data_IF_486335364568
#
_entry.id   IF_486335364568
#
_cell.length_a   1.000
_cell.length_b   1.000
_cell.length_c   1.000
_cell.angle_alpha   90.00
_cell.angle_beta   90.00
_cell.angle_gamma   90.00
#
_symmetry.space_group_name_H-M   'P 1'
#
loop_
_entity.id
_entity.type
_entity.pdbx_description
1 polymer ?
#
# COMPACT_ATOMS: atom_id res chain seq x y z
N UNK A 1 -18.45 57.74 14.16
CA UNK A 1 -18.23 56.24 13.09
C UNK A 1 -16.41 55.96 13.07
N UNK A 2 -16.14 55.12 13.69
CA UNK A 2 -14.67 54.58 14.06
C UNK A 2 -14.58 54.47 12.39
N UNK A 3 -13.00 54.24 11.72
CA UNK A 3 -12.41 54.46 10.71
C UNK A 3 -11.99 52.96 10.95
N UNK A 4 -12.04 51.97 10.25
CA UNK A 4 -11.59 50.44 10.26
C UNK A 4 -10.28 50.86 10.02
N UNK A 5 -9.03 50.16 10.75
CA UNK A 5 -7.34 50.23 10.84
C UNK A 5 -7.62 49.54 9.10
N UNK A 6 -8.33 48.63 8.40
CA UNK A 6 -8.21 48.44 7.05
C UNK A 6 -7.85 49.65 6.17
N UNK A 7 -8.15 51.06 6.22
CA UNK A 7 -7.85 52.29 5.82
C UNK A 7 -6.83 52.50 5.82
N UNK A 8 -6.08 51.85 6.66
CA UNK A 8 -4.44 52.70 7.05
C UNK A 8 -3.72 52.35 5.76
N UNK A 9 -3.58 51.09 5.27
CA UNK A 9 -2.89 50.41 4.40
C UNK A 9 -3.14 50.54 2.93
N UNK A 10 -3.98 51.46 2.41
CA UNK A 10 -4.34 51.99 1.12
C UNK A 10 -3.13 52.78 0.54
N UNK A 11 -2.49 53.48 1.36
CA UNK A 11 -1.55 54.38 0.91
C UNK A 11 -0.17 54.32 1.12
N UNK A 12 0.19 53.20 1.84
CA UNK A 12 1.80 52.34 2.02
C UNK A 12 2.12 51.70 0.88
N UNK A 13 2.78 52.09 -0.04
CA UNK A 13 3.43 51.58 -1.57
C UNK A 13 4.26 49.86 -0.84
N UNK A 14 3.47 49.39 -0.74
CA UNK A 14 4.00 47.80 -0.73
C UNK A 14 5.26 47.19 -1.42
N UNK A 15 5.52 48.38 -2.28
CA UNK A 15 6.77 47.63 -3.11
C UNK A 15 7.55 47.64 -2.78
N UNK A 16 8.67 46.94 -2.48
CA UNK A 16 10.67 47.41 -1.91
C UNK A 16 10.94 48.16 -2.97
N UNK A 17 10.99 49.44 -2.03
CA UNK A 17 11.61 50.60 -2.66
C UNK A 17 13.18 50.22 -2.20
N UNK A 18 13.80 49.93 -3.37
CA UNK A 18 15.41 49.65 -3.64
C UNK A 18 15.89 51.51 -3.07
N UNK A 19 16.02 51.76 -1.89
CA UNK A 19 17.01 53.20 -2.06
C UNK A 19 18.60 53.27 -2.10
N UNK A 20 18.61 53.06 -3.55
CA UNK A 20 19.78 53.62 -3.54
C UNK A 20 20.08 55.04 -3.47
N UNK A 21 20.50 55.68 -2.36
CA UNK A 21 20.81 56.95 -1.77
C UNK A 21 21.47 57.80 -3.18
N UNK A 22 20.90 58.90 -3.27
CA UNK A 22 21.25 59.70 -4.56
C UNK A 22 22.45 60.42 -3.88
N UNK A 23 23.48 60.62 -4.23
CA UNK A 23 24.59 61.25 -4.54
C UNK A 23 24.39 62.81 -4.43
N UNK A 24 24.77 63.11 -3.20
CA UNK A 24 24.96 64.81 -3.31
C UNK A 24 26.04 65.49 -3.74
N UNK A 25 24.44 66.08 -5.36
CA UNK A 25 25.23 66.64 -6.07
C UNK A 25 24.60 66.11 -7.53
N UNK A 26 23.95 67.65 -8.24
CA UNK A 26 23.18 67.46 -9.11
C UNK A 26 23.45 66.61 -10.26
N UNK A 27 21.88 65.94 -10.82
CA UNK A 27 22.08 64.48 -11.88
C UNK A 27 23.07 65.35 -12.85
N UNK A 28 23.92 64.68 -13.00
CA UNK A 28 25.18 64.57 -14.37
C UNK A 28 24.02 64.16 -15.58
N UNK A 29 23.87 65.39 -16.63
CA UNK A 29 22.85 65.45 -17.51
C UNK A 29 23.60 64.92 -18.83
N UNK A 30 24.49 63.72 -18.71
CA UNK A 30 25.07 62.59 -19.28
C UNK A 30 24.57 61.31 -19.12
N UNK A 31 23.23 61.43 -18.23
CA UNK A 31 22.87 60.04 -17.88
C UNK A 31 21.24 59.82 -17.70
N UNK A 32 20.72 60.97 -19.00
CA UNK A 32 19.11 60.73 -19.34
C UNK A 32 19.49 59.57 -20.62
N UNK A 33 18.52 58.67 -20.35
CA UNK A 33 18.90 57.44 -21.45
C UNK A 33 18.95 58.93 -23.12
N UNK A 34 19.72 58.78 -24.28
CA UNK A 34 19.82 59.21 -25.20
C UNK A 34 17.96 59.04 -25.79
N UNK A 35 17.34 60.16 -25.83
CA UNK A 35 16.29 60.56 -26.17
C UNK A 35 16.53 60.33 -27.71
N UNK A 36 16.45 59.34 -28.44
CA UNK A 36 16.24 59.17 -29.54
C UNK A 36 15.06 59.58 -30.34
N UNK A 37 14.97 60.40 -31.27
CA UNK A 37 13.29 60.63 -32.12
C UNK A 37 12.66 59.48 -32.36
N UNK A 38 11.66 59.12 -31.74
CA UNK A 38 11.30 57.92 -32.39
C UNK A 38 10.41 58.16 -33.78
N UNK A 39 10.17 57.31 -34.49
CA UNK A 39 9.69 57.07 -36.03
C UNK A 39 8.55 58.45 -36.18
N UNK A 40 8.41 59.13 -36.94
CA UNK A 40 7.15 60.03 -36.95
C UNK A 40 5.70 59.47 -37.64
N UNK A 41 5.08 59.93 -36.80
CA UNK A 41 3.59 59.19 -36.88
C UNK A 41 3.40 57.98 -36.11
N UNK A 42 3.89 57.82 -35.14
CA UNK A 42 3.27 56.38 -34.32
C UNK A 42 2.36 57.30 -32.99
N UNK A 43 1.40 56.22 -32.97
CA UNK A 43 0.50 56.46 -31.71
C UNK A 43 0.86 56.50 -30.30
N UNK A 44 0.37 57.43 -29.33
CA UNK A 44 0.50 57.34 -28.10
C UNK A 44 1.03 55.85 -27.31
N UNK A 45 -0.25 54.99 -27.57
CA UNK A 45 0.21 53.60 -27.11
C UNK A 45 0.99 52.69 -28.13
N UNK A 46 1.53 52.90 -29.08
CA UNK A 46 2.28 52.00 -29.39
C UNK A 46 3.79 52.72 -29.33
N UNK A 47 3.85 54.11 -29.02
CA UNK A 47 4.89 54.59 -28.02
C UNK A 47 5.65 53.84 -27.09
N UNK A 48 4.35 53.62 -26.01
CA UNK A 48 4.51 52.89 -24.86
C UNK A 48 4.77 51.60 -24.80
N UNK A 49 4.58 51.30 -26.24
CA UNK A 49 4.75 49.72 -25.98
C UNK A 49 6.23 49.20 -26.60
N UNK A 50 7.06 50.30 -27.13
CA UNK A 50 7.82 50.10 -27.92
C UNK A 50 9.27 50.91 -26.82
N UNK A 51 8.75 51.71 -26.05
CA UNK A 51 9.65 51.76 -24.99
C UNK A 51 9.79 51.13 -24.00
N UNK A 52 8.81 50.24 -23.43
CA UNK A 52 9.02 49.13 -23.00
C UNK A 52 9.31 47.80 -23.77
N UNK A 53 9.25 47.62 -24.86
CA UNK A 53 10.30 46.45 -25.33
C UNK A 53 11.56 46.97 -25.84
N UNK A 54 11.54 48.47 -25.39
CA UNK A 54 13.37 48.99 -25.77
C UNK A 54 13.89 48.57 -23.97
N UNK A 55 13.18 49.32 -22.83
CA UNK A 55 13.34 48.98 -21.65
C UNK A 55 13.56 47.08 -21.40
N UNK A 56 12.88 46.40 -21.93
CA UNK A 56 12.67 44.96 -21.45
C UNK A 56 14.20 44.21 -22.63
N UNK A 57 14.01 45.00 -23.53
CA UNK A 57 15.61 44.55 -24.27
C UNK A 57 16.73 44.72 -23.86
N UNK A 58 16.81 46.28 -23.15
CA UNK A 58 18.16 47.13 -22.01
C UNK A 58 18.01 46.02 -21.29
N UNK A 59 17.52 45.56 -20.44
CA UNK A 59 17.40 44.86 -19.19
C UNK A 59 17.96 43.13 -19.56
N UNK A 60 17.12 42.65 -20.31
CA UNK A 60 17.79 41.46 -21.26
C UNK A 60 19.20 41.61 -21.97
N UNK A 61 19.77 42.75 -22.19
CA UNK A 61 21.18 42.69 -23.11
C UNK A 61 21.84 42.59 -21.46
N UNK A 62 21.78 43.42 -20.21
CA UNK A 62 22.46 43.16 -19.55
C UNK A 62 22.60 41.69 -18.88
N UNK A 63 21.89 40.98 -19.08
CA UNK A 63 22.14 39.19 -18.69
C UNK A 63 22.67 38.45 -19.73
N UNK A 64 24.21 38.33 -19.17
CA UNK A 64 25.50 37.39 -19.72
C UNK A 64 24.47 35.84 -20.62
N UNK A 65 24.68 35.73 -21.77
CA UNK A 65 24.44 34.45 -22.70
C UNK A 65 24.78 33.14 -21.92
N UNK A 66 26.14 33.34 -21.12
CA UNK A 66 25.88 32.00 -20.09
C UNK A 66 25.15 32.08 -18.77
N UNK A 67 24.30 33.23 -18.30
CA UNK A 67 23.81 33.11 -17.40
C UNK A 67 22.22 32.33 -17.91
N UNK A 68 21.50 33.24 -18.87
CA UNK A 68 20.22 32.52 -19.87
C UNK A 68 20.56 30.84 -20.15
N UNK A 69 21.47 30.37 -20.26
CA UNK A 69 22.21 28.77 -20.78
C UNK A 69 21.78 27.89 -19.07
N UNK A 70 22.78 29.09 -18.43
CA UNK A 70 22.53 28.15 -17.03
C UNK A 70 20.89 27.96 -16.31
N UNK A 71 20.24 29.36 -16.29
CA UNK A 71 18.40 29.22 -16.32
C UNK A 71 17.78 28.14 -16.86
N UNK A 72 17.91 28.49 -18.33
CA UNK A 72 17.14 27.18 -19.08
C UNK A 72 17.56 25.64 -18.51
N UNK A 73 19.06 25.91 -18.46
CA UNK A 73 19.49 24.21 -17.81
C UNK A 73 18.98 23.85 -16.43
N UNK A 74 18.48 24.39 -15.82
CA UNK A 74 17.76 23.86 -14.27
C UNK A 74 16.83 23.67 -15.10
N UNK A 75 15.95 24.41 -15.49
CA UNK A 75 14.55 24.02 -16.08
C UNK A 75 14.50 22.78 -16.56
N UNK A 76 15.63 22.29 -17.40
CA UNK A 76 15.60 20.93 -18.31
C UNK A 76 15.85 20.04 -17.06
N UNK A 77 17.10 20.36 -16.15
CA UNK A 77 17.16 19.50 -15.11
C UNK A 77 16.07 18.66 -14.31
N UNK A 78 15.36 19.80 -13.66
CA UNK A 78 14.49 19.65 -13.47
C UNK A 78 13.39 19.13 -14.06
N UNK A 79 12.93 19.34 -15.32
CA UNK A 79 12.33 18.34 -16.04
C UNK A 79 12.40 16.82 -16.28
N UNK A 80 13.92 16.33 -16.55
CA UNK A 80 14.46 15.43 -16.67
C UNK A 80 14.35 14.48 -15.13
N UNK A 81 14.55 15.13 -13.72
CA UNK A 81 14.33 14.54 -12.70
C UNK A 81 12.98 13.95 -12.58
N UNK A 82 11.88 15.15 -13.01
CA UNK A 82 10.42 14.38 -13.14
C UNK A 82 10.40 13.42 -14.01
N UNK A 83 10.45 13.17 -15.20
CA UNK A 83 10.17 12.43 -15.76
C UNK A 83 11.08 10.74 -15.78
N UNK A 84 12.24 11.16 -15.07
CA UNK A 84 12.88 9.53 -14.32
C UNK A 84 11.84 9.33 -13.10
N UNK A 85 11.60 10.45 -12.22
CA UNK A 85 10.66 10.06 -10.60
C UNK A 85 9.29 9.19 -11.57
N UNK A 86 9.13 9.84 -12.54
CA UNK A 86 7.44 9.19 -12.85
C UNK A 86 7.45 8.03 -13.67
N UNK A 87 8.68 7.71 -14.46
CA UNK A 87 8.64 6.73 -14.83
C UNK A 87 9.55 5.16 -14.42
N UNK A 88 9.89 5.63 -12.90
CA UNK A 88 9.95 4.83 -11.94
C UNK A 88 8.60 4.63 -11.45
N UNK A 89 7.95 5.38 -10.93
CA UNK A 89 6.64 4.99 -10.53
C UNK A 89 5.70 4.53 -11.25
N UNK A 90 5.85 4.51 -12.78
CA UNK A 90 4.96 3.87 -13.86
C UNK A 90 5.74 2.44 -13.37
N UNK A 91 7.01 2.30 -13.52
CA UNK A 91 7.44 0.86 -13.43
C UNK A 91 7.25 -0.29 -12.08
N UNK A 92 6.96 0.76 -11.26
CA UNK A 92 6.25 0.12 -9.78
C UNK A 92 4.93 -0.33 -10.28
N UNK A 93 4.36 0.52 -10.63
CA UNK A 93 2.97 0.15 -10.89
C UNK A 93 2.66 -1.13 -11.73
N UNK A 94 3.54 -0.86 -12.71
CA UNK A 94 3.67 -2.42 -14.00
C UNK A 94 3.91 -3.33 -12.83
N UNK A 95 4.96 -3.40 -12.35
CA UNK A 95 5.40 -4.34 -11.22
C UNK A 95 4.37 -5.00 -10.13
N UNK A 96 4.01 -4.44 -9.78
CA UNK A 96 2.81 -4.50 -9.01
C UNK A 96 1.77 -4.92 -9.88
N UNK A 97 1.13 -4.91 -11.12
CA UNK A 97 0.17 -5.70 -11.89
C UNK A 97 0.38 -6.93 -11.79
N UNK A 98 1.57 -6.99 -12.74
CA UNK A 98 2.60 -8.48 -13.00
C UNK A 98 2.07 -9.11 -11.52
N UNK A 99 3.11 -8.86 -10.55
CA UNK A 99 2.75 -9.91 -9.59
C UNK A 99 1.32 -10.16 -9.03
N UNK A 100 0.32 -9.24 -8.72
CA UNK A 100 -1.35 -9.47 -8.50
C UNK A 100 -1.79 -10.04 -10.02
N UNK A 101 -1.00 -9.92 -11.39
CA UNK A 101 -1.41 -11.43 -12.28
C UNK A 101 -0.89 -12.30 -11.71
N UNK A 102 0.07 -12.55 -11.43
CA UNK A 102 0.93 -14.00 -11.41
C UNK A 102 0.83 -14.75 -10.23
N UNK A 103 -0.01 -14.27 -9.18
CA UNK A 103 0.11 -14.87 -8.18
C UNK A 103 -2.19 -14.70 -8.48
N UNK A 104 -2.66 -14.29 -9.22
CA UNK A 104 -4.04 -14.76 -9.89
C UNK A 104 -3.97 -16.18 -10.72
N UNK A 105 -3.08 -16.09 -11.81
CA UNK A 105 -2.91 -17.36 -12.24
C UNK A 105 -2.68 -18.17 -11.75
N UNK A 106 -1.75 -18.59 -10.58
CA UNK A 106 -1.33 -19.64 -9.83
C UNK A 106 -2.69 -19.87 -9.14
N UNK A 107 -3.48 -19.51 -8.50
CA UNK A 107 -4.31 -19.67 -7.90
C UNK A 107 -5.70 -20.40 -9.03
N UNK A 108 -5.85 -19.90 -9.73
CA UNK A 108 -6.71 -20.54 -11.02
C UNK A 108 -6.33 -21.60 -11.29
N UNK A 109 -5.21 -21.84 -11.90
CA UNK A 109 -4.32 -22.94 -12.44
C UNK A 109 -4.40 -23.98 -11.21
N UNK A 110 -4.00 -23.83 -9.84
CA UNK A 110 -4.20 -24.85 -8.79
C UNK A 110 -5.47 -25.19 -7.98
N UNK A 111 -6.11 -23.97 -8.86
CA UNK A 111 -8.15 -24.43 -8.26
C UNK A 111 -8.29 -25.66 -9.22
N UNK A 112 -8.10 -25.31 -10.43
CA UNK A 112 -8.45 -26.61 -11.38
C UNK A 112 -7.80 -28.07 -11.67
N UNK A 113 -6.47 -27.91 -11.08
CA UNK A 113 -5.58 -28.63 -10.85
C UNK A 113 -6.54 -29.76 -9.90
N UNK A 114 -6.77 -28.96 -8.79
CA UNK A 114 -7.18 -29.52 -7.39
C UNK A 114 -8.35 -29.71 -7.35
N UNK A 115 -9.06 -29.14 -8.33
CA UNK A 115 -10.97 -29.21 -8.75
C UNK A 115 -10.96 -31.19 -9.72
N UNK A 116 -9.66 -31.29 -10.29
CA UNK A 116 -9.92 -32.15 -10.86
C UNK A 116 -9.28 -33.65 -10.20
N UNK A 117 -8.48 -33.41 -9.41
CA UNK A 117 -8.10 -34.18 -8.16
C UNK A 117 -9.39 -34.57 -7.22
N UNK A 118 -9.91 -33.76 -6.76
CA UNK A 118 -11.14 -33.72 -6.19
C UNK A 118 -12.24 -33.98 -6.83
N UNK A 119 -12.65 -34.68 -8.06
CA UNK A 119 -13.65 -34.94 -9.09
C UNK A 119 -12.92 -36.44 -9.20
N UNK A 120 -11.59 -36.97 -9.25
CA UNK A 120 -11.48 -38.51 -9.20
C UNK A 120 -11.91 -38.92 -7.58
N UNK A 121 -11.58 -38.46 -6.61
CA UNK A 121 -11.59 -38.61 -5.51
C UNK A 121 -12.98 -39.13 -4.95
N UNK A 122 -13.69 -37.62 -5.84
CA UNK A 122 -15.34 -38.26 -5.52
C UNK A 122 -15.77 -39.16 -6.10
N UNK A 123 -15.82 -39.48 -7.35
CA UNK A 123 -15.58 -40.72 -8.16
C UNK A 123 -15.54 -41.85 -7.62
N UNK A 124 -14.04 -42.08 -7.22
CA UNK A 124 -13.86 -43.26 -6.67
C UNK A 124 -14.56 -43.90 -5.11
N UNK A 125 -14.64 -42.37 -4.29
CA UNK A 125 -15.71 -42.86 -3.46
C UNK A 125 -16.98 -42.77 -3.50
N UNK A 126 -17.76 -42.61 -4.81
CA UNK A 126 -19.30 -42.65 -4.66
C UNK A 126 -18.82 -44.47 -5.31
N UNK A 127 -18.40 -44.55 -6.05
CA UNK A 127 -18.19 -45.83 -6.63
C UNK A 127 -18.03 -47.24 -5.28
N UNK A 128 -17.00 -46.88 -4.27
CA UNK A 128 -16.66 -47.39 -3.47
C UNK A 128 -18.04 -47.52 -2.21
N UNK A 129 -18.59 -46.72 -2.13
CA UNK A 129 -19.99 -46.29 -1.51
C UNK A 129 -21.07 -47.39 -1.85
N UNK A 130 -21.52 -47.03 -3.52
CA UNK A 130 -22.18 -48.24 -4.06
C UNK A 130 -21.99 -49.19 -4.22
N UNK A 131 -20.82 -49.76 -4.36
CA UNK A 131 -20.15 -51.27 -4.22
C UNK A 131 -20.15 -51.86 -2.66
N UNK A 132 -20.34 -50.75 -1.63
CA UNK A 132 -20.49 -51.23 -0.42
C UNK A 132 -22.70 -51.55 -0.04
N UNK A 133 -22.70 -50.56 -0.62
CA UNK A 133 -24.20 -50.37 -0.52
C UNK A 133 -25.13 -51.71 -1.25
N UNK A 134 -24.64 -52.11 -2.62
CA UNK A 134 -24.86 -53.55 -3.56
C UNK A 134 -24.59 -54.83 -2.60
N UNK A 135 -23.16 -54.60 -2.18
CA UNK A 135 -23.03 -56.00 -1.24
C UNK A 135 -23.71 -56.27 0.03
N UNK A 136 -24.04 -55.27 1.10
CA UNK A 136 -25.00 -54.78 2.03
C UNK A 136 -26.84 -55.34 1.47
N UNK A 137 -26.97 -54.68 0.12
CA UNK A 137 -28.06 -54.95 -0.37
C UNK A 137 -27.93 -56.87 -0.56
N UNK A 138 -27.17 -57.37 -1.14
CA UNK A 138 -26.74 -58.62 -1.43
C UNK A 138 -26.36 -59.96 -0.25
N UNK A 139 -26.66 -58.76 1.24
CA UNK A 139 -26.06 -59.38 2.32
C UNK A 139 -24.68 -60.30 2.32
N UNK A 140 -23.82 -59.71 1.55
CA UNK A 140 -22.81 -60.54 1.25
C UNK A 140 -21.65 -59.16 1.37
N UNK A 141 -22.14 -58.15 2.43
CA UNK A 141 -21.41 -56.90 2.89
C UNK A 141 -20.00 -57.39 3.96
N UNK A 142 -18.65 -56.97 3.58
CA UNK A 142 -17.87 -57.28 4.60
C UNK A 142 -18.05 -56.33 5.59
N UNK A 143 -17.78 -56.95 6.52
CA UNK A 143 -17.78 -56.02 8.22
C UNK A 143 -17.21 -54.10 7.71
N UNK A 144 -15.96 -54.10 7.37
CA UNK A 144 -15.04 -53.32 6.59
C UNK A 144 -16.34 -52.23 5.71
N UNK A 145 -17.37 -52.72 5.00
CA UNK A 145 -18.00 -51.96 4.04
C UNK A 145 -19.13 -51.78 5.06
N UNK A 146 -20.05 -52.48 6.15
CA UNK A 146 -20.32 -51.80 7.23
C UNK A 146 -19.89 -50.44 7.93
N UNK A 147 -18.76 -50.64 8.47
CA UNK A 147 -18.35 -49.89 9.34
C UNK A 147 -18.04 -48.85 8.61
N UNK A 148 -17.45 -48.44 7.52
CA UNK A 148 -17.48 -47.30 6.49
C UNK A 148 -19.16 -46.77 6.22
N UNK A 149 -19.88 -47.35 5.86
CA UNK A 149 -21.41 -46.99 5.57
C UNK A 149 -21.80 -46.16 7.06
N UNK A 150 -21.49 -46.75 8.06
CA UNK A 150 -21.36 -46.20 9.03
C UNK A 150 -21.15 -45.13 9.52
N UNK A 151 -19.87 -45.29 9.68
CA UNK A 151 -18.97 -43.64 9.80
C UNK A 151 -19.22 -42.63 8.33
N UNK A 152 -19.70 -42.90 7.43
CA UNK A 152 -20.38 -41.48 6.16
C UNK A 152 -21.50 -41.19 6.97
N UNK A 153 -22.77 -42.01 7.35
CA UNK A 153 -23.43 -41.67 8.17
C UNK A 153 -23.50 -40.55 8.97
N UNK A 154 -22.79 -41.12 9.90
CA UNK A 154 -22.28 -40.24 10.72
C UNK A 154 -21.70 -38.73 10.69
N UNK A 155 -20.91 -38.77 10.00
CA UNK A 155 -20.13 -37.78 8.98
C UNK A 155 -21.27 -37.19 8.78
N UNK A 156 -21.77 -37.23 7.74
CA UNK A 156 -23.45 -36.96 7.01
C UNK A 156 -24.11 -35.85 8.05
N UNK A 157 -24.44 -36.75 8.93
CA UNK A 157 -25.20 -36.22 10.50
C UNK A 157 -24.91 -34.86 10.78
N UNK A 158 -23.52 -35.26 11.22
CA UNK A 158 -22.50 -34.28 11.71
C UNK A 158 -22.33 -32.62 10.88
N UNK A 159 -22.00 -32.99 9.35
CA UNK A 159 -22.14 -32.00 8.42
C UNK A 159 -23.71 -31.00 8.46
N UNK A 160 -25.06 -32.12 8.56
CA UNK A 160 -26.20 -31.54 8.47
C UNK A 160 -26.19 -30.66 10.08
N UNK A 161 -25.88 -31.22 11.03
CA UNK A 161 -26.00 -30.24 12.55
C UNK A 161 -25.10 -28.71 12.04
N UNK A 162 -24.02 -29.04 11.62
CA UNK A 162 -23.48 -28.11 11.57
C UNK A 162 -23.99 -27.06 10.41
N UNK A 163 -24.29 -27.53 9.88
CA UNK A 163 -25.17 -26.46 8.67
C UNK A 163 -26.05 -25.96 9.24
N UNK A 164 -26.87 -26.20 10.26
CA UNK A 164 -27.75 -25.56 10.80
C UNK A 164 -27.57 -24.43 11.84
N UNK A 165 -26.61 -25.21 12.59
CA UNK A 165 -25.84 -23.81 13.58
C UNK A 165 -25.58 -22.55 12.59
N UNK A 166 -24.48 -23.14 11.28
CA UNK A 166 -23.92 -22.07 10.82
C UNK A 166 -24.89 -21.55 9.75
N UNK A 167 -26.25 -21.96 9.81
CA UNK A 167 -27.62 -21.23 8.91
C UNK A 167 -28.29 -20.17 9.99
N UNK A 168 -28.06 -20.36 11.15
CA UNK A 168 -28.61 -19.88 12.35
C UNK A 168 -27.86 -18.56 12.82
N UNK A 169 -26.33 -19.00 12.59
CA UNK A 169 -25.30 -17.92 12.86
C UNK A 169 -25.10 -16.98 11.63
N UNK A 170 -25.12 -17.01 10.45
CA UNK A 170 -25.44 -16.36 9.17
C UNK A 170 -26.01 -14.66 9.15
N UNK A 171 -26.56 -14.43 10.59
CA UNK A 171 -27.93 -13.45 10.12
C UNK A 171 -26.73 -11.91 10.59
N UNK A 172 -25.42 -11.49 11.32
CA UNK A 172 -25.16 -10.65 11.84
C UNK A 172 -24.30 -9.62 10.27
N UNK A 173 -23.46 -10.81 10.07
CA UNK A 173 -21.85 -10.26 8.97
C UNK A 173 -22.54 -9.59 7.64
N UNK A 174 -23.73 -10.53 7.63
CA UNK A 174 -24.62 -10.46 5.95
C UNK A 174 -25.17 -8.66 6.19
N UNK A 175 -25.85 -8.76 7.07
CA UNK A 175 -26.76 -7.54 7.31
C UNK A 175 -26.35 -6.64 7.66
N UNK A 176 -24.94 -6.54 7.77
CA UNK A 176 -24.06 -4.95 7.66
C UNK A 176 -23.20 -4.75 6.64
N UNK A 177 -23.47 -6.01 5.56
CA UNK A 177 -23.25 -5.59 4.18
C UNK A 177 -24.37 -5.56 3.21
N UNK A 178 -25.10 -5.70 3.73
CA UNK A 178 -26.42 -5.83 2.66
C UNK A 178 -27.22 -4.54 3.25
N UNK A 179 -27.16 -3.93 3.91
CA UNK A 179 -27.22 -2.66 4.39
C UNK A 179 -25.82 -1.22 4.25
N UNK A 180 -24.76 -1.74 3.83
CA UNK A 180 -23.86 -0.85 3.43
C UNK A 180 -23.95 -0.51 2.18
N UNK A 181 -24.29 -1.33 1.42
CA UNK A 181 -24.29 -1.87 -0.26
C UNK A 181 -25.73 -1.42 -0.64
N UNK A 182 -27.23 -1.32 0.69
CA UNK A 182 -28.50 -0.82 0.25
C UNK A 182 -28.58 0.30 -0.65
N UNK A 183 -27.76 1.31 -0.57
CA UNK A 183 -27.57 2.40 -0.87
C UNK A 183 -27.01 2.73 -2.14
N UNK A 184 -26.12 2.01 -2.86
CA UNK A 184 -25.83 1.80 -3.88
C UNK A 184 -26.95 1.31 -5.45
N UNK A 185 -27.81 0.40 -4.67
CA UNK A 185 -28.71 -0.48 -5.30
C UNK A 185 -29.91 0.19 -5.75
N UNK A 186 -30.08 1.46 -4.86
CA UNK A 186 -31.25 2.22 -5.13
C UNK A 186 -31.48 3.43 -6.06
N UNK A 187 -30.58 4.10 -7.07
CA UNK A 187 -30.24 4.67 -7.75
C UNK A 187 -30.15 4.10 -9.34
N UNK A 188 -30.33 3.30 -9.58
CA UNK A 188 -30.59 2.60 -10.84
C UNK A 188 -31.60 1.39 -11.12
N UNK A 189 -32.94 2.48 -10.93
CA UNK A 189 -34.06 2.00 -11.48
C UNK A 189 -34.34 2.94 -12.82
N UNK A 190 -33.84 2.59 -13.84
CA UNK A 190 -33.69 2.98 -15.16
C UNK A 190 -32.98 2.51 -16.47
N UNK A 191 -32.25 1.09 -16.36
CA UNK A 191 -32.36 0.37 -17.63
C UNK A 191 -31.75 -0.61 -17.73
N UNK A 192 -32.72 -1.47 -17.88
CA UNK A 192 -32.43 -3.30 -18.74
C UNK A 192 -30.80 -2.96 -18.86
N UNK A 193 -30.02 -3.48 -18.22
CA UNK A 193 -28.77 -3.81 -18.78
C UNK A 193 -27.99 -4.76 -18.20
N UNK A 194 -28.49 -6.26 -18.69
CA UNK A 194 -27.71 -7.33 -18.70
C UNK A 194 -26.66 -7.90 -17.71
N UNK A 195 -26.83 -8.43 -16.61
CA UNK A 195 -26.09 -9.45 -16.63
C UNK A 195 -24.78 -9.62 -16.64
N UNK A 196 -24.32 -8.19 -15.73
CA UNK A 196 -22.66 -8.48 -15.58
C UNK A 196 -21.84 -9.11 -14.16
N UNK A 197 -23.01 -8.93 -13.57
CA UNK A 197 -22.58 -10.05 -12.41
C UNK A 197 -22.07 -11.23 -12.35
N UNK A 198 -22.92 -11.94 -13.75
CA UNK A 198 -22.21 -13.10 -13.48
C UNK A 198 -20.75 -13.66 -14.13
N UNK A 199 -19.81 -12.29 -14.51
CA UNK A 199 -18.55 -12.20 -14.64
C UNK A 199 -17.77 -11.87 -14.08
N UNK A 200 -18.12 -11.30 -12.42
CA UNK A 200 -17.44 -11.49 -11.17
C UNK A 200 -17.55 -11.75 -10.01
N UNK A 201 -17.19 -13.69 -10.18
CA UNK A 201 -16.57 -14.64 -9.45
C UNK A 201 -16.62 -14.60 -8.14
N UNK A 202 -18.29 -14.14 -7.43
CA UNK A 202 -18.87 -14.37 -6.36
C UNK A 202 -19.89 -15.37 -5.96
N UNK A 203 -20.54 -16.43 -7.08
CA UNK A 203 -21.28 -17.46 -6.95
C UNK A 203 -21.00 -18.72 -6.76
N UNK A 204 -19.01 -18.57 -6.64
CA UNK A 204 -18.75 -19.96 -6.51
C UNK A 204 -18.02 -20.32 -5.29
N UNK A 205 -19.13 -19.60 -3.99
CA UNK A 205 -18.64 -20.10 -2.86
C UNK A 205 -20.00 -20.24 -1.63
N UNK A 206 -20.65 -21.07 -3.04
CA UNK A 206 -22.28 -22.02 -2.13
C UNK A 206 -21.69 -23.48 -1.83
N UNK A 207 -21.82 -23.55 -0.67
CA UNK A 207 -21.90 -25.26 -0.32
C UNK A 207 -20.70 -26.32 0.07
N UNK A 208 -19.98 -26.19 -1.31
CA UNK A 208 -18.97 -27.84 -1.36
C UNK A 208 -17.67 -27.53 -0.51
N UNK A 209 -17.31 -26.22 -0.84
CA UNK A 209 -16.04 -25.69 -0.15
C UNK A 209 -16.16 -25.11 1.51
N UNK A 210 -17.36 -25.83 2.49
CA UNK A 210 -17.24 -25.90 3.70
C UNK A 210 -16.89 -27.16 4.31
N UNK A 211 -17.11 -28.06 3.66
CA UNK A 211 -16.47 -29.69 4.20
C UNK A 211 -14.68 -29.71 3.97
N UNK A 212 -14.31 -28.84 3.03
CA UNK A 212 -12.46 -28.51 3.52
C UNK A 212 -12.45 -27.42 4.45
N UNK A 213 -13.45 -26.87 4.71
CA UNK A 213 -13.06 -25.79 6.24
C UNK A 213 -12.32 -26.55 7.53
N UNK A 214 -12.76 -28.20 7.52
CA UNK A 214 -12.36 -28.75 9.00
C UNK A 214 -10.26 -28.93 8.44
N UNK A 215 -10.15 -29.37 7.35
CA UNK A 215 -8.86 -29.63 6.92
C UNK A 215 -7.98 -27.91 7.06
N UNK A 216 -8.52 -26.97 6.74
CA UNK A 216 -7.99 -25.39 6.44
C UNK A 216 -8.32 -25.09 8.23
N UNK A 217 -9.36 -25.18 8.90
CA UNK A 217 -9.22 -25.26 10.55
C UNK A 217 -8.07 -25.70 10.67
N UNK A 218 -7.33 -27.02 10.99
CA UNK A 218 -6.26 -27.66 11.53
C UNK A 218 -4.97 -26.50 11.04
N UNK A 219 -5.01 -26.20 9.70
CA UNK A 219 -3.98 -25.71 9.73
C UNK A 219 -4.33 -23.89 9.78
N UNK A 220 -5.46 -23.55 9.92
CA UNK A 220 -5.59 -22.30 10.68
C UNK A 220 -5.35 -22.30 12.15
N UNK A 221 -5.76 -23.51 13.03
CA UNK A 221 -5.11 -23.96 14.36
C UNK A 221 -3.83 -23.80 14.61
N UNK A 222 -3.31 -24.45 13.68
CA UNK A 222 -1.46 -24.74 13.45
C UNK A 222 -0.67 -22.91 13.44
N UNK A 223 -1.62 -22.70 12.60
CA UNK A 223 -1.02 -21.05 12.34
C UNK A 223 -1.46 -20.51 13.63
N UNK A 224 -2.57 -20.76 14.04
CA UNK A 224 -3.17 -19.85 15.55
C UNK A 224 -1.92 -20.32 16.70
N UNK A 225 -1.85 -21.49 16.97
CA UNK A 225 -1.02 -22.11 17.78
C UNK A 225 0.17 -21.65 17.79
N UNK A 226 1.15 -21.34 16.15
CA UNK A 226 2.17 -20.42 15.92
C UNK A 226 2.24 -19.27 16.59
N UNK A 227 0.76 -18.68 16.00
CA UNK A 227 0.89 -17.48 16.52
C UNK A 227 0.52 -16.72 18.02
N UNK A 228 0.79 -17.54 18.48
CA UNK A 228 0.23 -17.51 20.42
C UNK A 228 1.83 -17.96 20.74
N UNK A 229 2.63 -18.97 19.89
CA UNK A 229 4.38 -19.16 20.31
C UNK A 229 4.88 -17.99 20.18
N UNK A 230 4.50 -17.38 19.26
CA UNK A 230 5.37 -16.55 18.87
C UNK A 230 5.11 -14.97 20.20
N UNK A 231 3.87 -14.55 20.20
CA UNK A 231 2.66 -13.61 20.93
C UNK A 231 3.88 -14.25 22.34
N UNK A 232 3.90 -15.17 22.89
CA UNK A 232 4.68 -15.45 24.36
C UNK A 232 6.14 -15.11 23.70
N UNK A 233 6.61 -15.72 22.94
CA UNK A 233 8.27 -15.77 22.84
C UNK A 233 8.25 -13.57 23.12
N UNK A 234 7.52 -13.03 22.64
CA UNK A 234 7.49 -11.29 22.26
C UNK A 234 7.42 -11.35 23.68
N UNK A 235 6.16 -11.61 24.12
CA UNK A 235 6.13 -11.07 25.91
C UNK A 235 7.21 -11.29 26.65
N UNK A 236 7.97 -12.37 26.74
CA UNK A 236 8.65 -12.86 27.50
C UNK A 236 9.97 -12.29 27.08
N UNK A 237 10.39 -11.95 25.90
CA UNK A 237 11.45 -10.86 25.42
C UNK A 237 11.36 -9.46 25.67
N UNK A 238 10.21 -9.23 25.73
CA UNK A 238 9.83 -7.49 26.89
C UNK A 238 10.05 -7.67 27.69
N UNK A 239 9.78 -8.97 29.09
CA UNK A 239 9.98 -8.43 30.01
C UNK A 239 11.19 -9.30 30.59
N UNK A 240 11.86 -10.03 29.94
CA UNK A 240 13.64 -9.90 29.53
C UNK A 240 14.22 -8.47 29.62
N UNK A 241 13.93 -7.57 28.71
CA UNK A 241 14.28 -6.09 28.50
C UNK A 241 13.81 -5.07 29.53
N UNK A 242 12.73 -5.49 29.79
CA UNK A 242 12.17 -4.86 31.29
C UNK A 242 12.93 -4.80 32.70
N UNK A 243 13.35 -6.19 32.76
CA UNK A 243 13.97 -6.43 33.95
C UNK A 243 15.63 -6.03 33.65
N UNK A 244 16.00 -6.18 32.55
CA UNK A 244 17.44 -5.83 32.56
C UNK A 244 17.28 -4.44 32.68
N UNK A 245 16.01 -3.57 31.79
CA UNK A 245 15.79 -2.14 32.84
C UNK A 245 15.90 -1.91 33.95
N UNK A 246 15.04 -2.65 34.80
CA UNK A 246 15.03 -2.69 36.13
C UNK A 246 16.69 -2.93 37.06
N UNK A 247 17.58 -3.71 36.19
CA UNK A 247 18.86 -4.61 36.80
C UNK A 247 19.71 -3.66 36.11
N UNK A 248 19.28 -2.80 35.18
CA UNK A 248 20.50 -1.52 34.55
C UNK A 248 21.06 -2.35 33.45
N UNK A 249 21.83 -1.81 32.40
CA UNK A 249 22.19 -3.10 31.44
C UNK A 249 23.23 -3.45 31.57
N UNK A 250 24.17 -4.60 30.56
CA UNK A 250 25.22 -5.20 31.37
C UNK A 250 26.71 -3.92 31.40
N UNK A 251 26.00 -2.65 30.45
CA UNK A 251 27.55 -1.26 31.11
C UNK A 251 27.25 -1.19 32.41
N UNK A 252 25.82 -1.19 32.93
CA UNK A 252 25.58 -0.65 34.12
C UNK A 252 26.29 -1.28 35.15
N UNK A 253 26.38 -2.65 34.98
CA UNK A 253 26.69 -3.26 36.31
C UNK A 253 28.19 -3.56 36.20
N UNK A 254 29.41 -2.72 35.32
CA UNK A 254 30.35 -2.98 35.39
C UNK A 254 30.94 -1.61 36.59
N UNK A 255 30.06 -0.95 37.27
CA UNK A 255 30.92 -0.85 38.44
C UNK A 255 30.52 -1.30 39.44
N UNK A 256 29.28 -2.31 39.94
CA UNK A 256 28.91 -2.99 41.13
C UNK A 256 29.11 -4.15 41.23
N UNK A 257 29.97 -5.01 39.99
CA UNK A 257 31.01 -6.16 40.62
C UNK A 257 31.94 -5.93 42.02
N UNK A 258 31.37 -6.65 42.78
CA UNK A 258 32.59 -6.79 44.09
C UNK A 258 34.03 -7.05 43.01
N UNK A 259 35.35 -6.55 43.45
CA UNK A 259 36.55 -6.74 43.43
C UNK A 259 36.75 -7.82 43.73
N UNK A 260 36.19 -8.97 43.31
CA UNK A 260 37.20 -10.69 44.10
C UNK A 260 36.72 -11.34 42.71
N UNK A 261 38.05 -11.56 42.33
CA UNK A 261 37.61 -13.00 41.52
C UNK A 261 38.31 -12.33 40.24
N UNK A 262 39.45 -13.02 40.03
CA UNK A 262 40.17 -12.83 38.73
C UNK A 262 40.10 -14.22 37.91
N UNK A 263 40.11 -14.31 36.60
CA UNK A 263 40.09 -15.36 35.71
C UNK A 263 38.38 -16.29 35.61
N UNK A 264 37.97 -15.58 34.88
CA UNK A 264 37.37 -16.87 33.76
C UNK A 264 37.00 -16.47 32.29
N UNK A 265 37.38 -16.58 31.23
CA UNK A 265 37.16 -16.43 29.96
C UNK A 265 35.65 -15.41 29.14
N UNK A 266 36.17 -14.32 28.95
CA UNK A 266 35.32 -13.54 28.29
C UNK A 266 35.67 -14.26 26.78
N UNK A 267 34.34 -14.55 26.25
CA UNK A 267 34.22 -14.95 24.90
C UNK A 267 34.12 -13.53 24.10
N UNK A 268 35.15 -13.26 23.08
CA UNK A 268 35.73 -11.83 22.39
C UNK A 268 33.92 -11.62 21.79
N UNK A 269 33.80 -10.77 21.54
CA UNK A 269 32.23 -10.05 20.73
C UNK A 269 32.81 -10.13 19.51
N UNK A 270 31.93 -11.34 18.64
CA UNK A 270 32.32 -11.65 17.12
C UNK A 270 31.82 -9.82 16.84
N UNK A 271 32.48 -9.54 15.79
CA UNK A 271 31.99 -8.53 14.93
C UNK A 271 31.39 -9.19 13.89
N UNK A 272 30.53 -8.50 13.16
CA UNK A 272 29.64 -8.56 11.94
C UNK A 272 29.67 -9.74 11.35
N UNK A 273 31.16 -9.34 10.96
CA UNK A 273 31.73 -10.35 10.17
C UNK A 273 32.09 -12.19 10.31
N UNK A 274 31.63 -12.45 11.20
CA UNK A 274 31.85 -13.94 11.41
C UNK A 274 30.87 -14.81 10.90
N UNK A 275 30.07 -14.63 10.52
CA UNK A 275 29.32 -15.64 9.47
C UNK A 275 29.69 -15.91 8.71
N UNK A 276 30.51 -15.10 7.99
CA UNK A 276 31.46 -15.53 6.89
C UNK A 276 32.91 -16.40 6.92
N UNK A 277 32.96 -17.15 8.11
CA UNK A 277 34.13 -17.48 8.30
C UNK A 277 33.65 -19.37 8.85
N UNK A 278 32.28 -19.42 9.15
CA UNK A 278 32.03 -20.88 9.06
C UNK A 278 31.91 -21.42 7.66
N UNK A 279 32.63 -22.44 7.38
CA UNK A 279 32.50 -23.09 6.14
C UNK A 279 32.58 -24.13 7.06
#
# INVERSE_FOLDING_TARGET
MPRSATDATRFTSTTPHVSAKPPPGGIPLKSLPNRTPGPKGETPQEKVRRLRAAADRARNAEVSTFDKIIVRGRAWADRAHRITALSLIAATFIAGGVTVYALGDMMIHNRRKRAEFFAEQKALHTSAMQNAQRALEFGTATEDQIAFLSREREHDAQVAALEKTKAEKKGIFKRGKEWLFSGLKKEEEGEDVGTSERRLGYEGLSEEDDTLGERESDIVRAIEEKKMAISEKVKQAFENEKEKQRTGGPLDRLGTAPKDGASEEQPKAGGWTSFMTRR
#
